data_IF_408899488244
#
_entry.id   IF_408899488244
#
_cell.length_a   1.000
_cell.length_b   1.000
_cell.length_c   1.000
_cell.angle_alpha   90.00
_cell.angle_beta   90.00
_cell.angle_gamma   90.00
#
_symmetry.space_group_name_H-M   'P 1'
#
loop_
_entity.id
_entity.type
_entity.pdbx_description
1 polymer ?
#
# COMPACT_ATOMS: atom_id res chain seq x y z
N UNK A 1 -42.16 -47.31 32.92
CA UNK A 1 -42.84 -46.52 31.78
C UNK A 1 -42.79 -46.91 30.65
N UNK A 2 -43.16 -47.72 29.59
CA UNK A 2 -42.94 -47.79 28.69
C UNK A 2 -42.23 -47.38 27.66
N UNK A 3 -40.79 -47.60 27.08
CA UNK A 3 -39.75 -47.13 26.33
C UNK A 3 -40.40 -46.32 25.13
N UNK A 4 -40.60 -45.71 24.61
CA UNK A 4 -41.05 -45.18 23.23
C UNK A 4 -39.85 -44.99 22.50
N UNK A 5 -39.90 -46.09 21.55
CA UNK A 5 -38.47 -45.57 20.62
C UNK A 5 -38.78 -44.54 19.79
N UNK A 6 -39.86 -44.08 19.27
CA UNK A 6 -40.18 -43.44 18.23
C UNK A 6 -39.93 -41.70 18.75
N UNK A 7 -40.81 -41.69 20.33
CA UNK A 7 -40.62 -40.48 20.41
C UNK A 7 -39.13 -39.81 20.89
N UNK A 8 -38.23 -40.56 21.17
CA UNK A 8 -36.68 -40.45 21.09
C UNK A 8 -36.03 -40.10 19.74
N UNK A 9 -36.39 -40.88 18.75
CA UNK A 9 -35.95 -40.24 17.62
C UNK A 9 -36.18 -39.44 16.76
N UNK A 10 -37.69 -38.98 17.01
CA UNK A 10 -38.40 -37.30 16.47
C UNK A 10 -37.72 -36.77 17.31
N UNK A 11 -37.43 -36.71 18.68
CA UNK A 11 -36.93 -35.66 19.14
C UNK A 11 -35.26 -35.58 18.72
N UNK A 12 -34.64 -36.58 18.28
CA UNK A 12 -33.26 -36.51 17.62
C UNK A 12 -33.11 -35.89 16.84
N UNK A 13 -34.05 -36.01 15.54
CA UNK A 13 -33.94 -35.20 14.37
C UNK A 13 -34.87 -33.78 14.44
N UNK A 14 -35.38 -33.23 15.83
CA UNK A 14 -35.81 -31.95 16.01
C UNK A 14 -34.09 -31.20 16.31
N UNK A 15 -33.83 -32.00 17.55
CA UNK A 15 -32.26 -31.84 17.81
C UNK A 15 -31.33 -31.17 17.00
N UNK A 16 -31.21 -32.18 15.99
CA UNK A 16 -30.24 -32.44 14.97
C UNK A 16 -30.74 -30.76 14.17
N UNK A 17 -32.19 -30.70 13.68
CA UNK A 17 -32.33 -30.06 12.85
C UNK A 17 -31.78 -28.47 13.76
N UNK A 18 -31.96 -28.39 14.57
CA UNK A 18 -31.61 -27.05 15.41
C UNK A 18 -30.25 -26.62 15.55
N UNK A 19 -29.44 -27.93 15.63
CA UNK A 19 -27.91 -27.85 15.93
C UNK A 19 -27.79 -27.63 14.22
N UNK A 20 -27.96 -27.94 13.52
CA UNK A 20 -27.52 -27.96 11.94
C UNK A 20 -27.89 -26.43 11.69
N UNK A 21 -28.97 -25.56 11.66
CA UNK A 21 -29.67 -24.27 11.33
C UNK A 21 -28.87 -23.81 12.24
N UNK A 22 -28.48 -23.76 13.90
CA UNK A 22 -27.51 -23.12 14.00
C UNK A 22 -26.30 -23.06 14.17
N UNK A 23 -25.57 -24.02 13.02
CA UNK A 23 -24.14 -24.17 12.78
C UNK A 23 -24.28 -23.30 11.16
N UNK A 24 -25.29 -23.41 10.80
CA UNK A 24 -25.67 -22.62 9.55
C UNK A 24 -25.32 -21.30 9.57
N UNK A 25 -26.34 -20.47 11.11
CA UNK A 25 -26.41 -19.23 11.19
C UNK A 25 -25.11 -18.70 11.18
N UNK A 26 -24.45 -19.54 12.54
CA UNK A 26 -22.72 -19.05 12.50
C UNK A 26 -21.42 -19.35 11.25
N UNK A 27 -22.06 -19.74 10.46
CA UNK A 27 -21.15 -19.88 9.35
C UNK A 27 -21.29 -18.06 8.41
N UNK A 28 -22.48 -17.97 8.46
CA UNK A 28 -23.42 -17.15 7.28
C UNK A 28 -22.84 -15.77 8.73
N UNK A 29 -22.99 -15.35 9.81
CA UNK A 29 -21.91 -14.82 10.71
C UNK A 29 -20.91 -14.18 10.38
N UNK A 30 -20.34 -15.73 10.52
CA UNK A 30 -18.72 -15.49 10.16
C UNK A 30 -18.24 -14.89 9.04
N UNK A 31 -18.87 -14.97 7.57
CA UNK A 31 -18.60 -14.55 6.34
C UNK A 31 -18.96 -13.50 6.48
N UNK A 32 -19.85 -12.86 7.12
CA UNK A 32 -20.66 -11.40 6.44
C UNK A 32 -19.64 -10.23 7.67
N UNK A 33 -18.70 -10.95 9.10
CA UNK A 33 -17.46 -10.46 9.59
C UNK A 33 -16.00 -10.61 8.37
N UNK A 34 -15.61 -11.66 8.10
CA UNK A 34 -14.51 -11.55 6.26
C UNK A 34 -14.94 -11.03 5.25
N UNK A 35 -15.91 -10.65 4.98
CA UNK A 35 -16.31 -8.96 4.08
C UNK A 35 -15.98 -8.34 4.64
N UNK A 36 -17.12 -7.52 5.99
CA UNK A 36 -16.84 -6.34 5.87
C UNK A 36 -15.39 -5.95 6.08
N UNK A 37 -14.27 -7.54 7.33
CA UNK A 37 -13.13 -6.71 6.96
C UNK A 37 -12.19 -6.81 5.65
N UNK A 38 -12.53 -7.60 4.67
CA UNK A 38 -12.05 -7.24 3.46
C UNK A 38 -12.30 -6.16 2.86
N UNK A 39 -13.34 -5.52 2.96
CA UNK A 39 -14.46 -4.45 2.48
C UNK A 39 -13.46 -2.91 3.17
N UNK A 40 -13.17 -3.24 4.52
CA UNK A 40 -12.26 -2.27 5.31
C UNK A 40 -10.78 -1.91 4.39
N UNK A 41 -10.58 -3.19 4.03
CA UNK A 41 -9.05 -3.28 3.72
C UNK A 41 -8.70 -2.94 2.32
N UNK A 42 -10.33 -2.25 1.42
CA UNK A 42 -10.01 -1.77 0.03
C UNK A 42 -10.17 -3.07 -0.61
N UNK A 43 -9.82 -4.53 -0.33
CA UNK A 43 -9.16 -5.48 -1.37
C UNK A 43 -10.85 -6.26 -1.74
N UNK A 44 -11.63 -6.32 -1.09
CA UNK A 44 -13.20 -6.61 -1.68
C UNK A 44 -13.82 -6.54 -3.32
N UNK A 45 -13.27 -7.71 -3.65
CA UNK A 45 -13.68 -7.99 -5.05
C UNK A 45 -14.59 -9.22 -4.92
N UNK A 46 -16.06 -9.20 -5.28
CA UNK A 46 -17.08 -10.00 -4.97
C UNK A 46 -16.91 -11.16 -6.07
N UNK A 47 -16.15 -11.11 -7.35
CA UNK A 47 -15.56 -12.08 -8.08
C UNK A 47 -14.61 -12.89 -7.63
N UNK A 48 -13.93 -12.33 -6.52
CA UNK A 48 -12.63 -12.87 -6.45
C UNK A 48 -12.59 -13.43 -4.82
N UNK A 49 -13.77 -13.07 -4.40
CA UNK A 49 -13.93 -13.07 -2.60
C UNK A 49 -14.13 -14.61 -2.56
N UNK A 50 -13.83 -15.60 -1.79
CA UNK A 50 -14.27 -17.04 -1.49
C UNK A 50 -15.41 -16.77 -0.35
N UNK A 51 -15.37 -16.06 0.49
CA UNK A 51 -16.06 -15.77 1.41
C UNK A 51 -17.28 -15.23 1.25
N UNK A 52 -17.71 -14.48 0.12
CA UNK A 52 -18.42 -13.98 -0.29
C UNK A 52 -19.58 -15.08 -1.55
N UNK A 53 -18.70 -15.64 -2.24
CA UNK A 53 -18.92 -16.82 -2.97
C UNK A 53 -19.92 -17.93 -2.05
N UNK A 54 -18.88 -18.06 -0.99
CA UNK A 54 -19.82 -19.25 0.15
C UNK A 54 -21.16 -18.81 0.53
N UNK A 55 -21.02 -17.10 0.94
CA UNK A 55 -22.59 -16.36 1.50
C UNK A 55 -23.34 -16.48 0.81
N UNK A 56 -23.25 -16.47 -0.83
CA UNK A 56 -24.05 -16.31 -2.22
C UNK A 56 -24.85 -18.14 -2.28
N UNK A 57 -23.99 -19.35 -2.12
CA UNK A 57 -24.28 -20.45 -1.97
C UNK A 57 -25.06 -20.52 -0.39
N UNK A 58 -24.94 -20.13 0.96
CA UNK A 58 -25.29 -20.24 1.66
C UNK A 58 -26.49 -19.54 2.41
N UNK A 59 -26.87 -18.17 1.78
CA UNK A 59 -27.80 -16.95 1.87
C UNK A 59 -27.97 -16.43 0.58
N UNK A 60 -28.52 -16.29 -0.41
CA UNK A 60 -28.83 -16.02 -1.24
C UNK A 60 -29.40 -14.11 -0.61
N UNK A 61 -29.87 -14.73 -0.24
CA UNK A 61 -30.84 -13.06 0.46
C UNK A 61 -29.81 -11.97 0.69
N UNK A 62 -29.26 -12.51 1.97
CA UNK A 62 -28.46 -11.74 2.71
C UNK A 62 -26.97 -11.38 1.75
N UNK A 63 -26.49 -12.19 0.55
CA UNK A 63 -25.80 -11.79 -0.41
C UNK A 63 -26.12 -10.75 -1.27
N UNK A 64 -27.04 -10.85 -1.85
CA UNK A 64 -27.97 -9.35 -2.47
C UNK A 64 -27.92 -8.75 -1.65
N UNK A 65 -27.99 -8.66 -0.68
CA UNK A 65 -28.18 -7.19 0.33
C UNK A 65 -26.74 -6.60 0.44
N UNK A 66 -25.74 -7.46 0.72
CA UNK A 66 -24.08 -7.39 1.04
C UNK A 66 -23.90 -6.91 -0.58
N UNK A 67 -23.61 -7.17 -1.74
CA UNK A 67 -23.65 -6.38 -2.98
C UNK A 67 -24.95 -5.50 -3.63
N UNK A 68 -25.83 -5.31 -2.88
CA UNK A 68 -26.63 -4.21 -3.02
C UNK A 68 -25.81 -3.09 -2.15
N UNK A 69 -25.63 -3.23 -0.90
CA UNK A 69 -24.66 -2.19 0.26
C UNK A 69 -23.41 -2.06 -0.25
N UNK A 70 -22.52 -2.78 -1.21
CA UNK A 70 -21.76 -2.52 -1.40
C UNK A 70 -21.73 -1.83 -2.33
N UNK A 71 -22.35 -2.29 -3.95
CA UNK A 71 -22.67 -1.34 -4.69
C UNK A 71 -23.11 0.11 -4.62
N UNK A 72 -24.32 0.10 -3.32
CA UNK A 72 -25.16 1.75 -3.28
C UNK A 72 -23.86 2.56 -2.38
N UNK A 73 -22.67 1.43 -1.79
CA UNK A 73 -21.37 2.52 -1.30
C UNK A 73 -20.59 2.68 -2.44
N UNK A 74 -20.57 2.42 -3.27
CA UNK A 74 -19.45 2.93 -4.09
C UNK A 74 -20.03 4.01 -4.54
N UNK A 75 -21.48 4.14 -5.21
CA UNK A 75 -21.68 5.42 -6.42
C UNK A 75 -21.98 6.68 -5.32
N UNK A 76 -22.22 7.09 -4.12
CA UNK A 76 -22.37 8.03 -3.60
C UNK A 76 -20.92 8.68 -3.34
N UNK A 77 -20.23 7.36 -3.11
CA UNK A 77 -18.58 7.85 -2.87
C UNK A 77 -18.21 8.10 -3.45
N UNK A 78 -17.83 7.44 -4.64
CA UNK A 78 -17.41 7.95 -6.19
C UNK A 78 -17.72 9.32 -6.78
N UNK A 79 -19.14 9.68 -6.83
CA UNK A 79 -19.83 11.17 -6.91
C UNK A 79 -19.18 11.95 -5.84
N UNK A 80 -19.27 11.85 -4.26
CA UNK A 80 -18.37 12.68 -3.22
C UNK A 80 -16.58 12.72 -3.83
N UNK A 81 -16.33 11.55 -4.43
CA UNK A 81 -14.38 12.07 -4.40
C UNK A 81 -14.48 12.98 -6.02
N UNK A 82 -15.36 12.70 -6.95
CA UNK A 82 -15.30 13.79 -8.06
C UNK A 82 -15.81 14.87 -7.72
N UNK A 83 -16.65 15.36 -6.94
CA UNK A 83 -16.84 16.52 -6.35
C UNK A 83 -15.88 17.53 -5.71
N UNK A 84 -15.21 16.39 -4.52
CA UNK A 84 -13.62 17.01 -4.18
C UNK A 84 -12.77 17.62 -4.70
N UNK A 85 -12.50 17.17 -5.98
CA UNK A 85 -11.74 17.00 -7.34
C UNK A 85 -12.05 17.93 -8.19
N UNK A 86 -13.62 17.83 -8.33
CA UNK A 86 -13.64 19.57 -8.64
C UNK A 86 -13.57 20.69 -8.03
N UNK A 87 -14.08 20.50 -6.52
CA UNK A 87 -13.79 21.90 -6.02
C UNK A 87 -12.37 22.03 -5.89
N UNK A 88 -11.56 21.33 -5.58
CA UNK A 88 -10.21 21.42 -5.83
C UNK A 88 -9.39 22.02 -6.71
N UNK A 89 -10.30 21.48 -8.11
CA UNK A 89 -9.60 22.62 -9.06
C UNK A 89 -9.80 23.58 -9.79
N UNK A 90 -11.60 24.09 -8.66
CA UNK A 90 -12.00 25.14 -8.91
C UNK A 90 -10.84 26.56 -7.79
N UNK A 91 -10.70 25.43 -6.96
CA UNK A 91 -9.70 26.60 -6.11
C UNK A 91 -8.30 26.98 -6.70
N UNK A 92 -7.78 25.99 -7.19
CA UNK A 92 -6.65 25.92 -7.99
C UNK A 92 -6.83 27.24 -9.13
N UNK A 93 -8.09 27.21 -9.98
CA UNK A 93 -8.44 27.79 -10.66
C UNK A 93 -8.37 29.64 -10.72
N UNK A 94 -9.08 29.34 -9.04
CA UNK A 94 -9.13 30.98 -8.66
C UNK A 94 -8.15 31.30 -7.98
N UNK A 95 -6.63 30.32 -7.84
CA UNK A 95 -5.44 30.84 -7.51
C UNK A 95 -5.76 30.48 -5.96
N UNK A 96 -6.81 29.80 -4.89
CA UNK A 96 -6.56 30.07 -3.49
C UNK A 96 -6.11 28.56 -3.34
N UNK A 97 -4.49 28.88 -3.19
CA UNK A 97 -3.97 28.04 -2.77
C UNK A 97 -4.39 27.00 -0.85
N UNK A 98 -4.80 27.87 -0.18
CA UNK A 98 -4.55 27.26 1.06
C UNK A 98 -6.13 26.66 1.10
N UNK A 99 -7.34 27.12 0.45
CA UNK A 99 -8.71 26.36 0.14
C UNK A 99 -8.04 25.26 -0.61
N UNK A 100 -7.62 24.93 -1.61
CA UNK A 100 -7.39 23.59 -2.16
C UNK A 100 -6.65 22.62 -1.31
N UNK A 101 -5.40 23.14 -0.51
CA UNK A 101 -4.80 22.30 0.68
C UNK A 101 -5.96 22.00 2.00
N UNK A 102 -6.99 22.77 1.95
CA UNK A 102 -7.91 22.12 2.73
C UNK A 102 -8.65 20.66 2.48
N UNK A 103 -8.87 21.00 1.28
CA UNK A 103 -9.90 19.46 0.36
C UNK A 103 -9.04 18.86 0.43
N UNK A 104 -7.42 18.99 -0.60
CA UNK A 104 -6.95 18.05 -0.40
C UNK A 104 -6.34 17.29 0.98
N UNK A 105 -6.47 17.58 1.76
CA UNK A 105 -5.98 17.27 3.15
C UNK A 105 -7.17 15.97 3.76
N UNK A 106 -8.65 16.89 3.89
CA UNK A 106 -9.48 16.47 4.37
C UNK A 106 -9.99 15.33 3.60
N UNK A 107 -9.78 15.23 1.57
CA UNK A 107 -9.63 13.93 1.15
C UNK A 107 -8.82 13.09 1.52
N UNK A 108 -7.79 13.30 2.10
CA UNK A 108 -6.31 12.68 2.18
C UNK A 108 -6.99 11.44 3.89
N UNK A 109 -7.49 12.27 4.51
CA UNK A 109 -7.97 11.78 6.07
C UNK A 109 -9.27 10.29 5.58
N UNK A 110 -10.18 11.36 5.09
CA UNK A 110 -11.49 10.39 4.25
C UNK A 110 -10.48 9.39 3.60
N UNK A 111 -10.28 9.42 2.74
CA UNK A 111 -8.88 8.10 1.87
C UNK A 111 -8.86 6.73 3.27
N UNK A 112 -8.14 7.45 3.96
CA UNK A 112 -7.45 6.48 5.18
C UNK A 112 -8.34 6.09 6.06
N UNK A 113 -9.15 6.64 6.62
CA UNK A 113 -10.32 6.62 6.95
C UNK A 113 -11.50 5.33 6.74
N UNK A 114 -11.15 5.61 5.20
CA UNK A 114 -11.90 4.22 4.73
C UNK A 114 -11.20 3.56 4.08
N UNK A 115 -9.74 3.23 4.43
CA UNK A 115 -8.94 2.06 4.00
C UNK A 115 -8.78 1.95 1.96
N UNK A 116 -8.88 3.50 1.47
CA UNK A 116 -8.84 3.51 0.35
C UNK A 116 -7.21 4.03 0.07
N UNK A 117 -7.04 4.13 -1.10
CA UNK A 117 -5.66 4.56 -1.61
C UNK A 117 -5.37 5.68 -2.15
N UNK A 118 -4.50 6.29 -1.06
CA UNK A 118 -4.24 7.74 -1.36
C UNK A 118 -3.58 8.03 -2.57
N UNK A 119 -2.87 7.39 -3.26
CA UNK A 119 -1.76 7.70 -4.10
C UNK A 119 -2.13 8.74 -5.37
N UNK A 120 -2.96 8.76 -5.48
CA UNK A 120 -3.41 9.84 -6.75
C UNK A 120 -3.29 11.11 -6.30
N UNK A 121 -4.08 11.50 -4.75
CA UNK A 121 -4.45 12.52 -4.28
C UNK A 121 -2.78 13.06 -3.35
N UNK A 122 -1.85 12.35 -3.37
CA UNK A 122 -0.69 12.44 -2.66
C UNK A 122 0.10 12.94 -3.99
N UNK A 123 -0.37 12.61 -5.13
CA UNK A 123 0.70 13.32 -6.54
C UNK A 123 -0.13 14.71 -6.78
N UNK A 124 -1.17 14.73 -6.64
CA UNK A 124 -1.97 16.01 -7.01
C UNK A 124 -1.17 17.02 -5.60
N UNK A 125 -1.13 16.35 -4.48
CA UNK A 125 -0.66 17.29 -3.47
C UNK A 125 0.90 17.72 -3.46
N UNK A 126 1.50 16.58 -3.94
CA UNK A 126 3.07 17.02 -4.04
C UNK A 126 3.15 17.82 -5.60
N UNK A 127 2.87 17.54 -6.53
CA UNK A 127 2.73 18.87 -7.87
C UNK A 127 2.22 19.83 -7.41
N UNK A 128 1.27 20.19 -6.27
CA UNK A 128 1.17 21.71 -5.96
C UNK A 128 2.20 22.23 -5.33
N UNK A 129 2.92 21.10 -4.28
CA UNK A 129 3.96 21.42 -2.87
C UNK A 129 5.11 21.75 -3.86
N UNK A 130 5.31 21.30 -5.04
CA UNK A 130 6.67 21.31 -5.85
C UNK A 130 6.67 22.96 -6.91
N UNK A 131 5.60 23.46 -6.33
CA UNK A 131 5.65 24.51 -7.38
C UNK A 131 4.68 24.65 -8.79
N UNK A 132 4.56 23.01 -9.26
CA UNK A 132 3.76 22.54 -10.32
C UNK A 132 2.25 22.46 -10.03
N UNK A 133 1.84 24.08 -9.81
CA UNK A 133 0.48 24.04 -9.65
C UNK A 133 -0.41 23.78 -11.05
N UNK A 134 0.43 23.79 -12.31
CA UNK A 134 -0.36 23.71 -13.48
C UNK A 134 -0.28 22.09 -13.69
N UNK A 135 0.78 21.50 -13.13
CA UNK A 135 0.37 19.59 -13.62
C UNK A 135 -0.72 19.69 -12.08
N UNK A 136 -0.68 20.14 -11.32
CA UNK A 136 -1.70 19.24 -10.33
C UNK A 136 -3.30 19.90 -10.92
N UNK A 137 -3.61 21.09 -11.80
CA UNK A 137 -4.84 21.56 -12.29
C UNK A 137 -4.71 20.31 -13.53
N UNK A 138 -3.87 19.80 -14.25
CA UNK A 138 -4.16 19.23 -15.21
C UNK A 138 -4.82 17.61 -14.71
N UNK A 139 -3.70 17.22 -14.19
CA UNK A 139 -4.63 16.14 -12.91
C UNK A 139 -5.99 15.94 -12.63
N UNK A 140 -5.94 17.18 -12.23
CA UNK A 140 -7.87 17.74 -11.52
C UNK A 140 -8.44 17.24 -12.58
N UNK A 141 -8.26 18.24 -13.96
CA UNK A 141 -9.06 18.21 -14.71
C UNK A 141 -9.47 17.05 -15.27
N UNK A 142 -8.07 16.38 -15.55
CA UNK A 142 -8.33 15.29 -16.04
C UNK A 142 -9.70 13.85 -15.32
N UNK A 143 -8.89 14.02 -14.10
CA UNK A 143 -10.14 12.98 -12.93
C UNK A 143 -11.61 13.50 -12.61
N UNK A 144 -11.66 14.74 -13.03
CA UNK A 144 -13.12 15.72 -13.47
C UNK A 144 -13.81 15.11 -14.58
N UNK A 145 -12.92 14.85 -15.54
CA UNK A 145 -13.49 14.49 -17.05
C UNK A 145 -14.10 12.92 -17.05
N UNK A 146 -13.27 11.99 -16.43
CA UNK A 146 -13.91 10.35 -15.74
C UNK A 146 -15.11 11.11 -15.56
N UNK A 147 -15.32 11.97 -14.10
CA UNK A 147 -16.54 11.58 -13.35
C UNK A 147 -17.38 12.23 -14.44
N UNK A 148 -17.50 13.36 -15.45
CA UNK A 148 -18.36 13.49 -16.26
C UNK A 148 -18.86 12.33 -17.50
N UNK A 149 -18.03 11.71 -17.79
CA UNK A 149 -17.84 10.63 -18.69
C UNK A 149 -19.12 9.31 -18.09
N UNK A 150 -18.66 9.32 -16.47
CA UNK A 150 -19.22 8.42 -15.85
C UNK A 150 -20.61 8.54 -15.68
N UNK A 151 -21.10 9.61 -16.09
CA UNK A 151 -22.21 10.58 -15.34
C UNK A 151 -22.47 11.04 -13.92
N UNK A 152 -21.21 10.41 -13.26
CA UNK A 152 -21.37 11.25 -11.85
C UNK A 152 -21.36 12.76 -11.66
N UNK A 153 -20.74 13.07 -12.05
CA UNK A 153 -21.28 14.88 -12.27
C UNK A 153 -21.50 14.96 -13.64
N UNK A 154 -22.13 16.07 -13.44
CA UNK A 154 -23.23 16.99 -14.23
C UNK A 154 -21.84 18.08 -15.15
N UNK A 155 -21.90 18.20 -16.89
CA UNK A 155 -20.70 18.47 -17.21
C UNK A 155 -21.38 20.30 -17.23
N UNK A 156 -20.11 21.40 -17.08
CA UNK A 156 -20.15 22.45 -16.42
C UNK A 156 -20.91 23.16 -18.02
N UNK A 157 -20.63 22.94 -18.88
CA UNK A 157 -21.15 23.42 -20.31
C UNK A 157 -22.99 23.09 -20.30
N UNK A 158 -23.34 21.62 -19.51
CA UNK A 158 -24.37 21.33 -19.83
C UNK A 158 -25.25 22.51 -18.09
N UNK A 159 -25.14 22.54 -16.85
CA UNK A 159 -25.10 23.06 -16.52
C UNK A 159 -25.34 24.92 -16.38
N UNK A 160 -24.44 25.55 -17.49
CA UNK A 160 -24.57 26.77 -18.06
C UNK A 160 -25.67 26.83 -18.93
N UNK A 161 -25.40 25.80 -19.96
CA UNK A 161 -26.53 25.60 -20.79
C UNK A 161 -28.26 25.54 -19.85
N UNK A 162 -28.15 24.60 -18.96
CA UNK A 162 -29.28 24.55 -18.19
C UNK A 162 -29.34 26.07 -17.60
N UNK A 163 -28.67 27.09 -17.34
CA UNK A 163 -28.88 27.78 -16.31
C UNK A 163 -29.09 29.29 -17.49
N UNK A 164 -28.46 29.21 -18.82
CA UNK A 164 -28.90 29.77 -20.01
C UNK A 164 -30.10 29.66 -20.16
N UNK A 165 -30.46 28.44 -19.79
CA UNK A 165 -32.20 28.01 -20.58
C UNK A 165 -33.40 28.45 -19.63
N UNK A 166 -32.44 28.36 -18.24
CA UNK A 166 -33.12 29.04 -17.17
C UNK A 166 -33.41 30.58 -17.04
N UNK A 167 -32.53 31.24 -17.36
CA UNK A 167 -31.97 32.66 -17.51
C UNK A 167 -32.93 33.51 -18.74
N UNK A 168 -32.48 32.61 -19.52
CA UNK A 168 -33.28 33.36 -20.93
C UNK A 168 -34.75 32.56 -21.02
N UNK A 169 -36.08 33.40 -20.61
CA UNK A 169 -37.04 33.35 -20.44
C UNK A 169 -37.85 33.25 -21.88
N UNK A 170 -36.55 32.76 -22.81
CA UNK A 170 -37.07 32.98 -24.70
C UNK A 170 -36.74 31.66 -25.10
N UNK A 171 -37.89 31.24 -26.05
CA UNK A 171 -36.86 30.16 -27.14
C UNK A 171 -36.15 29.83 -27.22
N UNK A 172 -35.94 28.32 -26.76
CA UNK A 172 -35.16 27.45 -26.64
C UNK A 172 -34.23 27.66 -27.89
N UNK A 173 -32.92 27.09 -27.41
CA UNK A 173 -31.74 27.13 -28.35
C UNK A 173 -32.00 26.54 -29.74
N UNK A 174 -32.97 25.45 -29.78
CA UNK A 174 -33.72 24.61 -30.71
C UNK A 174 -34.54 25.33 -31.49
N UNK A 175 -34.98 26.51 -30.82
CA UNK A 175 -36.30 27.10 -31.33
C UNK A 175 -35.58 28.33 -32.11
N UNK A 176 -34.81 28.83 -31.82
CA UNK A 176 -34.41 29.62 -32.59
C UNK A 176 -33.41 29.40 -33.78
N UNK A 177 -32.69 28.10 -33.45
CA UNK A 177 -32.06 27.13 -34.75
C UNK A 177 -33.07 26.97 -35.80
N UNK A 178 -34.54 26.64 -35.19
CA UNK A 178 -35.50 25.88 -35.92
C UNK A 178 -35.86 27.69 -36.67
N UNK A 179 -36.58 28.68 -36.15
CA UNK A 179 -36.65 29.60 -37.02
C UNK A 179 -35.46 30.65 -37.77
N UNK A 180 -34.27 29.98 -37.52
CA UNK A 180 -33.24 30.52 -38.50
C UNK A 180 -33.37 29.44 -39.74
N UNK A 181 -33.47 27.82 -39.38
CA UNK A 181 -33.55 27.06 -40.58
C UNK A 181 -34.69 27.44 -41.20
N UNK A 182 -36.08 27.81 -40.92
CA UNK A 182 -37.00 27.88 -41.55
C UNK A 182 -36.91 29.34 -42.47
N UNK A 183 -36.49 30.39 -42.03
CA UNK A 183 -36.22 32.11 -42.73
C UNK A 183 -35.22 31.34 -43.92
N UNK A 184 -34.14 30.51 -43.44
CA UNK A 184 -33.49 30.20 -44.53
C UNK A 184 -34.18 29.44 -45.67
N UNK A 185 -34.70 28.43 -45.20
CA UNK A 185 -36.11 27.81 -46.40
C UNK A 185 -36.81 28.50 -47.05
N UNK A 186 -37.59 29.54 -45.92
CA UNK A 186 -38.17 30.36 -46.99
C UNK A 186 -37.68 31.70 -47.78
N UNK A 187 -36.33 32.08 -47.54
CA UNK A 187 -35.74 33.07 -48.63
C UNK A 187 -35.27 31.48 -50.23
N UNK A 188 -35.08 30.52 -49.84
CA UNK A 188 -34.84 30.06 -50.78
C UNK A 188 -35.52 28.68 -50.88
N UNK A 189 -36.86 28.69 -51.44
CA UNK A 189 -37.33 27.26 -51.09
C UNK A 189 -37.23 26.52 -52.06
N UNK A 190 -36.31 26.71 -53.58
CA UNK A 190 -35.77 25.89 -54.26
C UNK A 190 -34.46 25.37 -53.75
N UNK A 191 -33.69 25.80 -53.16
CA UNK A 191 -32.55 25.37 -52.75
C UNK A 191 -31.67 25.67 -53.62
N UNK A 192 -31.36 26.30 -53.95
CA UNK A 192 -30.63 26.72 -54.56
C UNK A 192 -29.14 26.95 -54.56
N UNK A 193 -29.35 27.47 -53.15
CA UNK A 193 -27.76 27.99 -52.52
C UNK A 193 -28.13 26.91 -51.58
N UNK A 194 -26.26 26.46 -50.94
CA UNK A 194 -26.07 25.71 -50.35
C UNK A 194 -26.39 26.02 -48.89
N UNK A 195 -26.94 27.14 -48.06
CA UNK A 195 -27.63 27.17 -46.96
C UNK A 195 -29.17 26.87 -47.46
N UNK A 196 -30.03 27.70 -47.93
CA UNK A 196 -30.96 27.19 -48.81
C UNK A 196 -31.19 25.46 -48.53
N UNK A 197 -30.40 24.70 -49.58
CA UNK A 197 -30.80 23.20 -49.68
C UNK A 197 -30.04 22.64 -48.23
N UNK A 198 -29.20 23.00 -47.39
CA UNK A 198 -28.93 22.68 -45.85
C UNK A 198 -30.04 22.54 -45.13
N UNK A 199 -30.59 23.93 -44.86
CA UNK A 199 -32.19 24.42 -43.87
C UNK A 199 -33.23 23.46 -44.38
N UNK A 200 -33.21 23.00 -46.09
CA UNK A 200 -34.76 22.28 -46.73
C UNK A 200 -34.49 20.48 -46.25
N UNK A 201 -33.09 20.33 -45.75
CA UNK A 201 -32.94 18.88 -45.46
C UNK A 201 -32.81 18.66 -43.98
N UNK A 202 -32.39 19.74 -43.07
CA UNK A 202 -32.27 19.69 -41.83
C UNK A 202 -33.65 19.91 -41.33
N UNK A 203 -35.03 20.58 -42.03
CA UNK A 203 -36.23 20.78 -42.03
C UNK A 203 -37.00 19.37 -41.94
N UNK A 204 -36.37 18.48 -42.58
CA UNK A 204 -36.96 17.60 -43.85
C UNK A 204 -37.66 17.19 -45.04
N UNK A 205 -37.62 18.53 -45.43
CA UNK A 205 -38.67 19.25 -46.61
C UNK A 205 -37.73 18.42 -47.85
N UNK A 206 -36.75 17.99 -47.85
CA UNK A 206 -36.13 17.37 -49.26
C UNK A 206 -35.01 16.24 -48.54
N UNK A 207 -35.18 15.27 -49.52
CA UNK A 207 -34.21 13.92 -48.84
C UNK A 207 -32.34 14.42 -48.94
N UNK A 208 -32.12 14.16 -48.04
CA UNK A 208 -30.74 14.01 -47.71
C UNK A 208 -29.99 13.19 -48.74
N UNK A 209 -29.19 13.73 -49.91
CA UNK A 209 -28.45 13.37 -50.92
C UNK A 209 -27.19 12.37 -49.73
N UNK A 210 -27.38 11.88 -50.12
CA UNK A 210 -26.11 11.32 -48.83
C UNK A 210 -24.81 10.87 -49.37
N UNK A 211 -24.03 11.45 -49.81
CA UNK A 211 -22.78 11.19 -50.37
C UNK A 211 -21.89 11.00 -49.06
N UNK A 212 -21.40 10.02 -47.93
CA UNK A 212 -20.81 10.31 -47.03
C UNK A 212 -19.42 11.30 -47.03
N UNK A 213 -19.19 11.42 -45.85
CA UNK A 213 -18.22 12.66 -46.20
C UNK A 213 -16.74 12.12 -46.74
N UNK A 214 -16.49 10.25 -46.63
CA UNK A 214 -15.78 9.92 -47.00
C UNK A 214 -16.14 9.59 -48.47
N UNK A 215 -17.25 9.61 -49.18
CA UNK A 215 -17.65 9.24 -50.50
C UNK A 215 -17.28 11.03 -51.43
N UNK A 216 -17.70 12.12 -50.85
CA UNK A 216 -17.33 13.38 -51.47
C UNK A 216 -15.62 13.52 -51.45
N UNK A 217 -14.84 12.61 -50.16
CA UNK A 217 -13.56 12.85 -50.41
C UNK A 217 -12.58 11.82 -51.22
N UNK A 218 -12.99 10.97 -51.96
CA UNK A 218 -13.06 9.33 -52.41
C UNK A 218 -13.51 10.48 -53.99
N UNK A 219 -14.37 10.93 -54.38
CA UNK A 219 -14.71 11.11 -55.57
C UNK A 219 -14.02 12.87 -56.08
N UNK A 220 -13.45 13.01 -55.16
CA UNK A 220 -11.99 14.67 -55.25
C UNK A 220 -10.96 14.21 -55.07
N UNK A 221 -10.43 14.22 -56.22
CA UNK A 221 -8.62 13.95 -55.89
C UNK A 221 -7.58 15.20 -55.18
N UNK A 222 -8.57 15.96 -55.52
CA UNK A 222 -7.79 17.41 -55.02
C UNK A 222 -8.20 17.45 -53.37
N UNK A 223 -8.93 16.92 -52.69
CA UNK A 223 -9.58 16.74 -51.21
C UNK A 223 -9.66 15.42 -50.60
N UNK A 224 -9.25 14.40 -51.14
CA UNK A 224 -8.07 13.13 -51.11
C UNK A 224 -6.57 13.53 -50.53
N UNK A 225 -6.22 14.20 -51.48
CA UNK A 225 -4.81 14.52 -51.62
C UNK A 225 -4.31 15.72 -50.19
N UNK A 226 -5.28 16.40 -50.45
CA UNK A 226 -5.49 17.32 -48.85
C UNK A 226 -5.36 16.62 -47.49
N UNK A 227 -6.68 15.75 -47.37
CA UNK A 227 -6.61 14.97 -45.95
C UNK A 227 -5.47 14.08 -45.98
N UNK A 228 -5.16 13.54 -46.96
CA UNK A 228 -3.66 12.57 -46.67
C UNK A 228 -2.71 13.52 -46.40
N UNK A 229 -2.80 14.63 -46.89
CA UNK A 229 -1.23 15.59 -46.49
C UNK A 229 -1.17 15.86 -44.90
N UNK A 230 -2.67 16.71 -44.67
CA UNK A 230 -3.10 16.92 -43.48
C UNK A 230 -2.62 15.69 -42.20
N UNK A 231 -3.60 14.85 -42.78
CA UNK A 231 -3.17 13.41 -41.82
C UNK A 231 -1.60 13.18 -41.67
N UNK A 232 -0.99 13.02 -42.34
CA UNK A 232 0.69 12.87 -42.39
C UNK A 232 1.38 13.59 -41.64
N UNK A 233 1.09 15.12 -41.65
CA UNK A 233 1.74 16.25 -41.32
C UNK A 233 1.11 16.43 -39.70
N UNK A 234 -0.10 16.05 -38.85
CA UNK A 234 -0.34 15.71 -37.69
C UNK A 234 0.04 15.02 -37.32
N UNK A 235 0.22 13.28 -37.93
CA UNK A 235 1.21 12.36 -37.59
C UNK A 235 2.63 12.80 -36.90
N UNK A 236 3.15 13.02 -38.10
CA UNK A 236 4.21 13.23 -37.93
C UNK A 236 5.27 14.49 -36.40
N UNK A 237 4.10 15.65 -36.65
CA UNK A 237 3.68 16.48 -35.73
C UNK A 237 3.79 15.75 -34.22
N UNK A 238 2.70 14.93 -34.21
CA UNK A 238 2.30 14.28 -32.59
C UNK A 238 3.49 13.52 -32.34
N UNK A 239 4.16 12.30 -33.37
CA UNK A 239 5.79 12.19 -33.13
C UNK A 239 6.82 12.71 -32.76
N UNK A 240 6.86 13.67 -33.38
CA UNK A 240 7.88 14.57 -33.37
C UNK A 240 7.58 15.53 -31.79
N UNK A 241 6.78 15.58 -30.92
CA UNK A 241 6.30 16.25 -29.73
C UNK A 241 6.86 14.91 -28.67
N UNK A 242 6.27 13.82 -29.11
CA UNK A 242 6.41 12.56 -28.23
C UNK A 242 8.28 12.39 -28.00
N UNK A 243 8.73 12.22 -29.06
CA UNK A 243 9.92 11.95 -29.22
C UNK A 243 10.54 13.80 -28.29
N UNK A 244 10.25 14.87 -28.51
CA UNK A 244 10.66 15.96 -27.81
C UNK A 244 10.82 16.01 -26.35
N UNK A 245 9.39 15.54 -25.84
CA UNK A 245 9.00 15.14 -24.64
C UNK A 245 9.87 14.31 -23.66
N UNK A 246 10.20 13.08 -24.73
CA UNK A 246 10.96 11.83 -24.47
C UNK A 246 12.28 12.45 -24.06
N UNK A 247 12.76 12.87 -24.97
CA UNK A 247 14.49 13.28 -25.06
C UNK A 247 14.30 14.70 -23.66
N UNK A 248 13.52 15.69 -23.52
CA UNK A 248 13.67 15.96 -21.94
C UNK A 248 13.64 15.46 -20.99
N UNK A 249 12.89 14.48 -20.50
CA UNK A 249 12.24 13.83 -19.72
C UNK A 249 13.23 12.19 -19.33
N UNK A 250 13.86 11.74 -20.22
CA UNK A 250 14.59 10.05 -20.16
C UNK A 250 15.79 10.56 -19.23
N UNK A 251 16.37 11.42 -19.13
CA UNK A 251 17.53 11.98 -18.46
C UNK A 251 17.61 11.97 -16.69
N UNK A 252 16.36 12.83 -16.51
CA UNK A 252 15.51 12.85 -15.52
C UNK A 252 14.92 11.49 -14.77
N UNK A 253 14.57 10.78 -15.58
CA UNK A 253 13.74 9.23 -15.10
C UNK A 253 14.97 8.34 -14.88
N UNK A 254 16.28 8.09 -16.10
CA UNK A 254 17.68 7.79 -15.45
C UNK A 254 18.39 7.71 -14.58
N UNK A 255 18.09 9.12 -14.01
CA UNK A 255 19.07 9.56 -12.68
C UNK A 255 18.26 9.11 -11.68
N UNK A 256 16.55 9.53 -11.53
CA UNK A 256 15.68 9.40 -10.39
C UNK A 256 15.99 7.42 -10.32
N UNK A 257 15.75 6.70 -11.43
CA UNK A 257 16.01 5.46 -11.37
C UNK A 257 17.23 4.62 -10.77
N UNK A 258 18.56 5.51 -11.02
CA UNK A 258 19.79 5.02 -10.37
C UNK A 258 20.01 5.37 -8.88
N UNK A 259 19.14 6.23 -8.76
CA UNK A 259 19.15 7.21 -6.72
C UNK A 259 18.12 6.18 -6.76
N UNK A 260 17.35 5.42 -6.65
CA UNK A 260 16.23 4.52 -6.17
C UNK A 260 16.94 3.10 -5.98
N UNK A 261 17.40 2.67 -7.26
CA UNK A 261 18.74 1.79 -7.11
C UNK A 261 19.73 1.51 -6.22
N UNK A 262 20.20 2.65 -6.38
CA UNK A 262 21.42 2.76 -4.68
C UNK A 262 20.67 3.07 -3.86
N UNK A 263 19.99 3.14 -3.65
CA UNK A 263 18.93 3.65 -1.93
C UNK A 263 18.29 1.60 -1.76
N UNK A 264 17.50 1.45 -2.69
CA UNK A 264 17.22 0.25 -2.54
C UNK A 264 18.47 -1.22 -2.22
N UNK A 265 19.89 -1.19 -2.75
CA UNK A 265 20.60 -1.50 -2.58
C UNK A 265 21.19 -1.66 -1.31
N UNK A 266 21.23 -0.33 -0.60
CA UNK A 266 21.95 0.11 0.65
C UNK A 266 20.57 -0.25 1.86
N UNK A 267 19.38 -0.35 1.73
CA UNK A 267 18.40 -0.85 2.62
C UNK A 267 18.27 -2.14 2.42
N UNK A 268 19.11 -2.45 0.77
CA UNK A 268 18.63 -4.37 0.86
C UNK A 268 19.90 -4.90 2.49
N UNK A 269 20.53 -4.16 1.82
CA UNK A 269 21.95 -4.64 3.01
C UNK A 269 21.88 -4.71 4.13
N UNK A 270 21.32 -3.50 5.21
CA UNK A 270 20.46 -3.19 5.89
C UNK A 270 19.53 -4.61 6.43
N UNK A 271 18.71 -4.64 5.96
CA UNK A 271 17.58 -5.24 5.72
C UNK A 271 18.47 -7.15 6.50
N UNK A 272 19.65 -7.40 5.27
CA UNK A 272 20.21 -8.75 5.30
C UNK A 272 20.86 -8.58 6.66
N UNK A 273 22.12 -7.61 6.80
CA UNK A 273 22.11 -7.33 8.26
C UNK A 273 21.39 -7.59 9.68
N UNK A 274 19.97 -6.96 9.21
CA UNK A 274 19.23 -6.85 10.36
C UNK A 274 18.75 -8.17 10.83
N UNK A 275 18.29 -9.18 9.66
CA UNK A 275 17.83 -10.41 9.86
C UNK A 275 18.86 -11.06 10.05
N UNK A 276 20.05 -11.01 9.81
CA UNK A 276 21.03 -12.20 10.73
C UNK A 276 21.38 -12.18 11.92
N UNK A 277 21.32 -10.58 12.44
CA UNK A 277 21.45 -10.03 13.85
C UNK A 277 20.54 -10.26 14.43
N UNK A 278 19.15 -10.69 14.19
CA UNK A 278 17.89 -10.76 15.08
C UNK A 278 17.82 -12.42 14.95
N UNK A 279 18.31 -13.44 14.07
CA UNK A 279 18.16 -14.60 14.24
C UNK A 279 19.12 -15.43 15.00
N UNK A 280 20.51 -14.77 15.31
CA UNK A 280 21.09 -15.60 15.69
C UNK A 280 21.31 -14.50 17.23
N UNK A 281 20.63 -13.61 17.59
CA UNK A 281 20.66 -12.66 18.68
C UNK A 281 19.86 -14.32 19.61
N UNK A 282 18.88 -14.85 19.59
CA UNK A 282 18.54 -15.47 20.69
C UNK A 282 19.95 -16.71 21.00
N UNK A 283 21.19 -17.41 20.01
CA UNK A 283 21.94 -18.15 20.11
C UNK A 283 23.12 -17.47 20.94
N UNK A 284 23.10 -16.06 20.68
CA UNK A 284 23.99 -15.13 21.19
C UNK A 284 23.79 -15.10 23.17
N UNK A 285 22.20 -15.04 23.48
CA UNK A 285 21.57 -15.10 24.84
C UNK A 285 21.74 -16.32 25.46
N UNK A 286 22.31 -17.32 25.06
CA UNK A 286 22.42 -18.34 25.02
C UNK A 286 23.57 -19.08 25.78
N UNK A 287 24.55 -18.29 24.98
CA UNK A 287 25.90 -18.17 24.95
C UNK A 287 26.63 -17.69 26.19
N UNK A 288 26.07 -16.16 26.09
CA UNK A 288 26.21 -15.40 26.79
C UNK A 288 26.05 -15.84 28.34
N UNK A 289 24.79 -16.37 28.78
CA UNK A 289 24.32 -17.37 29.83
C UNK A 289 24.81 -18.49 30.70
N UNK A 290 25.41 -19.29 29.48
CA UNK A 290 26.01 -19.81 30.17
C UNK A 290 27.47 -19.86 30.28
N UNK A 291 27.91 -18.56 29.77
CA UNK A 291 29.71 -18.01 30.34
C UNK A 291 29.20 -17.36 32.06
N UNK A 292 27.92 -16.87 31.72
CA UNK A 292 27.95 -16.28 33.14
C UNK A 292 27.57 -17.66 34.25
N UNK A 293 27.08 -18.48 34.05
CA UNK A 293 27.08 -19.75 34.72
C UNK A 293 28.92 -19.92 35.27
N UNK A 294 29.41 -20.01 33.88
CA UNK A 294 30.78 -20.74 34.01
C UNK A 294 31.54 -19.67 34.37
N UNK A 295 31.12 -18.65 34.43
CA UNK A 295 32.40 -17.60 35.23
C UNK A 295 32.44 -17.68 36.69
N UNK A 296 30.84 -17.82 36.97
CA UNK A 296 30.54 -18.11 38.49
C UNK A 296 31.13 -19.17 39.43
N UNK A 297 31.48 -20.55 38.39
CA UNK A 297 32.27 -21.59 39.03
C UNK A 297 33.79 -21.18 38.52
N UNK A 298 33.91 -20.91 37.58
CA UNK A 298 35.40 -20.22 37.33
C UNK A 298 36.36 -19.82 38.43
N UNK A 299 35.35 -18.46 39.40
CA UNK A 299 35.65 -17.95 40.10
C UNK A 299 35.52 -17.93 41.86
N UNK A 300 34.96 -19.40 42.40
CA UNK A 300 34.16 -19.44 43.09
C UNK A 300 35.68 -20.83 44.03
N UNK A 301 36.43 -20.34 44.20
CA UNK A 301 36.99 -20.96 45.10
C UNK A 301 36.75 -21.51 45.99
N UNK A 302 35.38 -21.24 46.74
CA UNK A 302 34.69 -21.69 47.93
C UNK A 302 33.90 -23.16 47.50
N UNK A 303 33.24 -23.68 46.27
CA UNK A 303 32.29 -24.23 45.67
C UNK A 303 32.97 -25.88 45.81
N UNK A 304 33.89 -25.87 46.66
CA UNK A 304 35.04 -26.99 46.08
C UNK A 304 33.81 -28.79 46.29
N UNK A 305 32.70 -29.33 46.37
CA UNK A 305 31.90 -30.46 46.17
C UNK A 305 31.09 -30.58 44.73
N UNK A 306 30.63 -29.87 44.36
CA UNK A 306 29.37 -30.23 43.43
C UNK A 306 30.07 -30.14 41.72
N UNK A 307 31.27 -29.44 41.82
CA UNK A 307 32.35 -29.81 40.62
C UNK A 307 33.20 -30.49 40.58
N UNK A 308 33.44 -31.31 41.90
CA UNK A 308 34.51 -32.87 41.85
C UNK A 308 33.58 -34.02 42.09
N UNK A 309 32.28 -33.70 41.99
CA UNK A 309 31.24 -35.01 41.31
C UNK A 309 31.42 -34.90 39.74
N UNK A 310 31.00 -33.67 38.94
CA UNK A 310 31.28 -33.67 37.61
C UNK A 310 32.88 -34.18 36.98
N UNK A 311 33.99 -33.52 37.85
CA UNK A 311 35.41 -33.65 37.16
C UNK A 311 35.56 -35.35 37.48
N UNK A 312 35.01 -36.07 38.75
CA UNK A 312 35.44 -37.58 38.83
C UNK A 312 34.65 -37.88 37.62
N UNK A 313 33.49 -38.02 36.86
CA UNK A 313 33.09 -38.61 35.51
C UNK A 313 33.68 -38.53 34.21
N UNK A 314 34.70 -37.40 33.90
CA UNK A 314 35.01 -36.95 33.30
C UNK A 314 36.11 -37.35 32.79
N UNK A 315 37.12 -37.84 34.70
CA UNK A 315 38.29 -38.59 34.15
C UNK A 315 39.79 -37.72 33.83
N UNK A 316 39.65 -36.04 33.64
CA UNK A 316 40.51 -35.52 33.54
C UNK A 316 41.09 -34.89 34.64
N UNK A 317 42.29 -35.21 35.43
CA UNK A 317 42.65 -35.00 36.49
C UNK A 317 43.74 -33.77 36.16
N UNK A 318 43.65 -32.46 36.71
CA UNK A 318 44.67 -32.13 37.53
C UNK A 318 44.07 -29.90 37.62
N UNK A 319 44.24 -29.75 38.82
CA UNK A 319 44.23 -28.22 40.18
C UNK A 319 42.93 -27.85 39.36
N UNK A 320 41.57 -27.28 40.24
CA UNK A 320 41.12 -26.71 40.33
C UNK A 320 40.65 -25.25 39.19
N UNK A 321 41.42 -24.15 39.30
CA UNK A 321 41.18 -23.02 38.65
C UNK A 321 42.04 -23.07 37.16
N UNK A 322 42.92 -24.14 36.84
CA UNK A 322 43.41 -24.24 35.34
C UNK A 322 42.42 -24.64 34.46
N UNK A 323 41.79 -25.60 34.73
CA UNK A 323 40.83 -26.20 33.69
C UNK A 323 39.34 -25.72 33.23
N UNK A 324 38.80 -24.99 34.58
CA UNK A 324 38.05 -24.37 34.47
C UNK A 324 38.33 -22.83 33.46
N UNK A 325 39.33 -22.39 33.72
CA UNK A 325 39.84 -21.27 32.72
C UNK A 325 39.86 -21.98 31.39
N UNK A 326 40.80 -22.62 31.31
CA UNK A 326 41.03 -23.51 29.66
C UNK A 326 39.62 -23.58 29.20
N UNK A 327 38.72 -23.91 30.51
CA UNK A 327 37.41 -24.68 29.23
C UNK A 327 36.33 -23.54 28.87
N UNK A 328 36.52 -22.41 29.61
CA UNK A 328 35.91 -21.15 29.65
C UNK A 328 36.53 -20.57 28.61
N UNK A 329 37.86 -20.03 27.75
CA UNK A 329 38.60 -19.55 26.97
C UNK A 329 38.33 -20.63 25.83
N UNK A 330 38.10 -22.03 26.03
CA UNK A 330 37.67 -22.66 24.86
C UNK A 330 36.23 -22.72 24.46
N UNK A 331 35.28 -22.08 25.02
CA UNK A 331 34.08 -21.89 24.80
C UNK A 331 33.68 -20.70 24.19
N UNK A 332 34.55 -19.31 24.74
CA UNK A 332 34.59 -18.19 24.38
C UNK A 332 35.06 -18.70 22.59
N UNK A 333 36.29 -19.22 22.55
CA UNK A 333 36.83 -19.63 21.16
C UNK A 333 36.19 -20.49 20.46
N UNK A 334 35.76 -21.44 20.36
CA UNK A 334 34.83 -22.55 19.93
C UNK A 334 33.27 -22.29 19.57
N UNK A 335 32.40 -21.66 20.69
CA UNK A 335 30.92 -21.22 20.55
C UNK A 335 30.81 -19.73 20.15
N UNK A 336 31.71 -18.88 21.21
CA UNK A 336 31.20 -17.49 21.25
C UNK A 336 31.94 -16.89 20.14
N UNK A 337 33.08 -16.97 20.02
CA UNK A 337 33.88 -16.24 18.74
C UNK A 337 33.19 -16.55 17.44
N UNK A 338 32.45 -17.78 16.88
CA UNK A 338 32.39 -18.23 15.73
C UNK A 338 30.52 -17.73 15.63
N UNK A 339 30.02 -17.89 16.91
CA UNK A 339 28.56 -17.15 16.74
C UNK A 339 28.67 -15.52 16.50
N UNK A 340 29.51 -15.11 16.78
CA UNK A 340 29.48 -14.04 16.76
C UNK A 340 30.14 -13.49 15.45
N UNK A 341 31.15 -14.29 14.84
CA UNK A 341 31.87 -14.21 13.45
C UNK A 341 30.47 -14.32 12.60
N UNK A 342 29.64 -15.40 12.67
CA UNK A 342 28.64 -15.51 11.80
C UNK A 342 27.29 -14.84 12.04
N UNK A 343 26.69 -14.32 13.22
CA UNK A 343 25.67 -12.86 13.48
C UNK A 343 26.56 -11.65 12.85
N UNK A 344 27.48 -11.44 13.08
CA UNK A 344 27.89 -10.00 12.59
C UNK A 344 28.86 -9.97 11.08
N UNK A 345 29.22 -10.99 11.18
CA UNK A 345 30.18 -10.94 9.95
C UNK A 345 31.44 -10.19 9.94
N UNK A 346 31.23 -9.23 8.81
CA UNK A 346 32.78 -8.20 8.68
C UNK A 346 32.22 -7.03 9.80
N UNK A 347 31.49 -7.38 10.44
CA UNK A 347 30.85 -5.94 11.77
C UNK A 347 31.18 -6.64 13.15
N UNK A 348 31.62 -8.10 13.03
CA UNK A 348 32.48 -8.31 14.01
C UNK A 348 34.25 -8.47 13.80
N UNK A 349 35.01 -7.08 13.99
CA UNK A 349 36.21 -7.29 13.32
C UNK A 349 37.27 -8.34 14.47
N UNK A 350 38.33 -8.75 13.87
CA UNK A 350 38.99 -9.94 14.73
C UNK A 350 40.25 -9.03 15.91
N UNK A 351 40.05 -7.53 16.36
CA UNK A 351 40.06 -6.68 16.89
C UNK A 351 39.12 -6.92 18.21
N UNK A 352 37.88 -6.79 17.57
CA UNK A 352 37.03 -7.00 18.73
C UNK A 352 36.97 -8.26 19.38
N UNK A 353 37.29 -9.67 18.83
CA UNK A 353 37.30 -10.41 19.25
C UNK A 353 38.49 -11.24 19.86
N UNK A 354 39.74 -10.25 19.93
CA UNK A 354 40.67 -10.36 20.78
C UNK A 354 40.72 -9.39 21.70
N UNK A 355 39.94 -8.53 21.70
CA UNK A 355 39.48 -7.53 22.73
C UNK A 355 38.93 -8.14 23.78
N UNK A 356 37.41 -9.13 23.34
CA UNK A 356 37.01 -10.19 24.27
C UNK A 356 37.29 -11.07 24.52
N UNK A 357 38.27 -11.91 24.33
CA UNK A 357 39.13 -12.80 24.17
C UNK A 357 40.08 -12.66 25.19
N UNK A 358 41.18 -10.97 25.61
CA UNK A 358 42.36 -10.83 26.02
C UNK A 358 41.27 -10.59 27.60
N UNK A 359 40.26 -9.40 27.16
CA UNK A 359 39.57 -9.12 29.06
C UNK A 359 38.29 -10.29 29.33
N UNK A 360 37.91 -11.16 28.59
CA UNK A 360 37.41 -12.58 29.15
C UNK A 360 38.57 -13.52 30.04
N UNK A 361 39.92 -13.41 29.19
CA UNK A 361 40.50 -14.48 29.61
C UNK A 361 41.94 -13.65 30.38
N UNK A 362 41.67 -12.59 31.15
CA UNK A 362 42.34 -11.86 31.62
C UNK A 362 42.15 -12.47 33.70
N UNK A 363 43.22 -13.15 33.79
CA UNK A 363 43.57 -13.97 35.27
C UNK A 363 43.13 -13.15 36.09
N UNK A 364 43.25 -11.64 36.17
CA UNK A 364 43.15 -10.60 37.38
C UNK A 364 41.97 -10.11 37.20
N UNK A 365 40.93 -10.34 36.50
CA UNK A 365 39.70 -9.87 36.17
C UNK A 365 38.52 -10.83 37.42
N UNK A 366 38.42 -9.59 38.14
CA UNK A 366 36.96 -10.56 39.02
C UNK A 366 35.70 -11.29 37.93
N UNK A 367 34.95 -11.64 38.95
CA UNK A 367 33.47 -12.02 38.31
C UNK A 367 32.79 -11.46 37.73
N UNK A 368 32.44 -10.54 38.44
CA UNK A 368 31.87 -9.56 38.56
C UNK A 368 31.93 -8.56 37.49
N UNK A 369 33.44 -7.80 36.73
CA UNK A 369 33.83 -7.34 35.66
C UNK A 369 33.83 -8.39 35.07
N UNK A 370 33.78 -9.49 34.70
CA UNK A 370 33.71 -10.35 33.51
C UNK A 370 32.05 -10.25 32.89
N UNK A 371 31.56 -10.10 33.89
CA UNK A 371 29.69 -10.27 34.10
C UNK A 371 29.42 -8.88 32.94
N UNK A 372 29.85 -7.44 33.93
CA UNK A 372 29.55 -6.59 33.57
C UNK A 372 30.44 -6.23 31.83
N UNK A 373 31.17 -7.07 31.70
CA UNK A 373 31.48 -6.76 29.76
C UNK A 373 30.89 -7.12 29.19
N UNK A 374 30.24 -9.12 29.60
CA UNK A 374 29.30 -9.42 28.77
C UNK A 374 28.01 -9.00 28.71
N UNK A 375 27.79 -7.80 29.55
CA UNK A 375 26.30 -7.53 29.75
C UNK A 375 26.50 -6.34 28.70
N UNK A 376 27.82 -5.19 29.07
CA UNK A 376 27.93 -3.98 27.97
C UNK A 376 27.90 -4.57 26.56
N UNK A 377 28.46 -5.91 26.15
CA UNK A 377 28.53 -5.74 24.80
C UNK A 377 27.26 -6.40 24.34
N UNK A 378 26.49 -7.37 25.22
CA UNK A 378 24.77 -7.81 24.29
C UNK A 378 24.09 -6.55 24.74
N UNK A 379 24.27 -5.28 25.37
CA UNK A 379 23.92 -4.38 25.30
C UNK A 379 24.03 -3.08 24.09
N UNK A 380 25.33 -3.52 23.81
CA UNK A 380 25.99 -2.56 22.55
C UNK A 380 25.24 -3.46 21.41
N UNK A 381 25.51 -4.67 21.37
CA UNK A 381 24.91 -5.22 20.10
C UNK A 381 23.28 -5.11 20.03
N UNK A 382 22.52 -5.18 21.05
CA UNK A 382 20.97 -4.94 20.71
C UNK A 382 21.01 -3.40 20.67
N UNK A 383 21.46 -2.53 20.69
CA UNK A 383 21.09 -1.16 20.42
C UNK A 383 21.68 -0.99 18.96
N UNK A 384 22.50 -1.96 18.57
CA UNK A 384 23.11 -1.84 17.23
C UNK A 384 22.00 -2.37 16.27
N UNK A 385 21.48 -3.58 16.86
CA UNK A 385 20.08 -3.92 16.00
C UNK A 385 18.69 -3.28 16.15
N UNK A 386 18.23 -2.44 17.28
CA UNK A 386 17.55 -0.86 17.05
C UNK A 386 17.66 0.02 16.09
N UNK A 387 18.97 0.11 16.27
CA UNK A 387 19.69 0.96 15.16
C UNK A 387 19.03 0.59 13.69
N UNK A 388 19.60 -0.25 13.61
CA UNK A 388 19.16 -0.50 12.02
C UNK A 388 17.70 -0.58 11.66
N UNK A 389 16.91 -1.39 12.78
CA UNK A 389 15.20 -1.33 12.78
C UNK A 389 14.64 -0.63 12.51
N UNK A 390 15.20 1.08 13.13
CA UNK A 390 15.24 2.40 13.20
C UNK A 390 15.26 2.97 11.64
N UNK A 391 16.80 2.49 10.69
CA UNK A 391 16.91 2.91 9.64
C UNK A 391 15.97 2.04 8.85
N UNK A 392 15.46 1.19 9.27
CA UNK A 392 14.20 1.09 8.16
C UNK A 392 13.18 0.84 8.43
N UNK A 393 12.75 2.06 9.00
CA UNK A 393 11.66 2.73 9.35
C UNK A 393 10.50 1.29 10.43
N UNK A 394 10.98 0.16 10.69
CA UNK A 394 10.20 -0.79 11.45
C UNK A 394 10.03 -0.43 13.08
N UNK A 395 8.70 -0.19 13.35
CA UNK A 395 8.78 0.13 14.81
C UNK A 395 9.83 -0.48 15.60
N UNK A 396 10.80 0.10 16.52
CA UNK A 396 11.42 -0.69 17.86
C UNK A 396 10.21 -2.23 17.78
N UNK A 397 11.11 -3.15 18.23
CA UNK A 397 10.17 -3.95 18.96
C UNK A 397 10.20 -3.98 20.58
N UNK A 398 8.83 -3.81 20.91
CA UNK A 398 8.39 -3.13 22.49
C UNK A 398 9.34 -4.53 23.45
N UNK A 399 10.46 -3.46 24.02
CA UNK A 399 11.42 -4.42 24.64
C UNK A 399 10.66 -5.16 25.49
N UNK A 400 11.19 -6.75 25.09
CA UNK A 400 11.33 -7.74 26.39
C UNK A 400 11.94 -7.31 27.16
N UNK A 401 11.68 -6.11 28.25
CA UNK A 401 12.91 -5.77 29.25
C UNK A 401 12.67 -6.97 29.87
N UNK A 402 13.50 -7.95 29.81
CA UNK A 402 14.09 -9.09 31.11
C UNK A 402 14.17 -7.94 32.55
N UNK A 403 12.84 -8.42 32.85
CA UNK A 403 13.12 -7.60 34.45
C UNK A 403 14.16 -9.16 35.06
N UNK A 404 15.18 -8.98 34.94
CA UNK A 404 16.20 -9.84 35.99
C UNK A 404 15.69 -9.45 37.29
N UNK A 405 14.99 -10.04 37.50
CA UNK A 405 14.18 -10.04 38.76
C UNK A 405 15.02 -11.03 39.99
N UNK A 406 16.18 -9.99 40.48
CA UNK A 406 17.34 -10.92 41.27
C UNK A 406 18.40 -9.68 41.51
N UNK A 407 18.07 -8.30 41.35
CA UNK A 407 19.48 -7.61 41.98
C UNK A 407 18.32 -6.15 42.59
N UNK A 408 17.89 -6.26 44.25
CA UNK A 408 17.57 -4.89 44.74
C UNK A 408 19.06 -4.22 45.75
N UNK A 409 19.42 -2.92 44.42
CA UNK A 409 19.77 -2.56 44.68
C UNK A 409 19.60 -1.57 46.01
N UNK A 410 20.27 -1.52 47.58
CA UNK A 410 20.02 -0.92 48.63
C UNK A 410 20.72 -0.15 48.30
N UNK A 411 19.95 1.42 48.55
CA UNK A 411 21.21 2.27 48.72
C UNK A 411 21.36 3.03 49.97
#
# INVERSE_FOLDING_TARGET
MPFNPVQNINQGLALAGNIQQQQQQNQVNALQQGIAQQTAQGGFNPNESLDFQQLAALDPNNSAQTLSTFNSISDSRKKAMFQDTREARRLLEAGDGNGFLGVVSSRLENIERLGGDPSQTLNVLQAFNSGDVQGAFDMLSRTEQVGIDMGLLSDPLDRELKRAKAKAGGKSSRMRELDSLISLAEADPDGETIKGKAALIELGLIARVSTSAEERIAENEVLANKVVKVAGEKSAAQEGAKLGQQLIHKPGIISAVKVAEKEAIERGDVLTSLSRSQAALPGLMTAVTELKELAQISTSTFGGKIFDQAVKQSGFGTTKGATARAKFIAIVNNQVLPLLKETFGAAFTAQEGEALKATMGDPDSSTDEKMAQLDAFVDQKVRDIETKQRQLGQPASPQQTGEFAGFKVVR
#
